data_IF_578041910048
#
_entry.id   IF_578041910048
#
_cell.length_a   1.000
_cell.length_b   1.000
_cell.length_c   1.000
_cell.angle_alpha   90.00
_cell.angle_beta   90.00
_cell.angle_gamma   90.00
#
_symmetry.space_group_name_H-M   'P 1'
#
loop_
_entity.id
_entity.type
_entity.pdbx_description
1 polymer ?
#
# COMPACT_ATOMS: atom_id res chain seq x y z
N UNK A 1 24.73 9.24 -3.32
CA UNK A 1 24.03 10.28 -4.00
C UNK A 1 22.74 10.17 -2.66
N UNK A 2 22.43 11.33 -2.28
CA UNK A 2 21.15 10.96 -1.00
C UNK A 2 20.17 10.46 -1.81
N UNK A 3 19.70 10.97 -2.40
CA UNK A 3 18.36 10.57 -3.04
C UNK A 3 18.32 8.93 -3.46
N UNK A 4 19.55 8.46 -4.29
CA UNK A 4 19.08 7.29 -4.40
C UNK A 4 19.04 6.53 -2.96
N UNK A 5 20.07 6.78 -2.17
CA UNK A 5 19.76 5.83 -0.69
C UNK A 5 18.09 5.73 -0.68
N UNK A 6 17.51 7.07 -0.56
CA UNK A 6 16.37 7.20 0.04
C UNK A 6 15.48 6.30 -1.11
N UNK A 7 15.47 6.23 -1.52
CA UNK A 7 14.78 5.68 -3.04
C UNK A 7 14.75 4.25 -2.50
N UNK A 8 15.78 3.65 -2.48
CA UNK A 8 15.92 2.56 -2.03
C UNK A 8 14.99 2.31 -0.56
N UNK A 9 15.46 3.07 0.70
CA UNK A 9 14.88 3.03 1.55
C UNK A 9 12.85 2.47 1.44
N UNK A 10 12.85 3.47 0.57
CA UNK A 10 11.49 3.73 0.50
C UNK A 10 10.87 2.35 -0.75
N UNK A 11 11.83 1.63 -1.31
CA UNK A 11 11.16 0.80 -1.77
C UNK A 11 11.23 -0.38 -1.27
N UNK A 12 12.17 -0.31 -0.02
CA UNK A 12 12.39 -1.75 0.86
C UNK A 12 10.27 -1.61 1.51
N UNK A 13 10.73 -0.39 1.65
CA UNK A 13 8.83 0.42 2.43
C UNK A 13 8.08 -0.52 1.89
N UNK A 14 7.91 -0.03 0.48
CA UNK A 14 6.62 -0.21 -0.31
C UNK A 14 6.15 -1.38 -0.78
N UNK A 15 7.63 -2.80 -0.53
CA UNK A 15 7.57 -4.28 -0.59
C UNK A 15 6.86 -4.64 0.32
N UNK A 16 7.35 -4.02 1.76
CA UNK A 16 6.77 -4.62 3.19
C UNK A 16 5.67 -4.31 2.91
N UNK A 17 4.85 -3.06 2.89
CA UNK A 17 3.82 -2.35 2.88
C UNK A 17 2.87 -3.09 2.12
N UNK A 18 3.43 -3.36 0.64
CA UNK A 18 2.55 -4.61 -0.14
C UNK A 18 2.57 -5.67 0.06
N UNK A 19 3.37 -6.42 0.71
CA UNK A 19 3.35 -7.81 0.82
C UNK A 19 2.58 -7.89 2.02
N UNK A 20 2.28 -7.34 3.37
CA UNK A 20 1.40 -7.17 4.36
C UNK A 20 0.00 -6.99 3.84
N UNK A 21 -0.23 -6.41 2.47
CA UNK A 21 -1.47 -6.09 1.92
C UNK A 21 -2.39 -6.76 1.26
N UNK A 22 -0.83 -7.65 0.72
CA UNK A 22 -1.45 -8.87 0.00
C UNK A 22 -1.87 -9.94 0.88
N UNK A 23 -1.51 -9.99 1.65
CA UNK A 23 -1.50 -11.38 2.31
C UNK A 23 -3.21 -10.90 3.20
N UNK A 24 -3.66 -10.25 3.25
CA UNK A 24 -4.85 -9.74 4.01
C UNK A 24 -5.43 -9.56 3.14
N UNK A 25 -5.57 -8.95 1.55
CA UNK A 25 -6.22 -8.69 0.49
C UNK A 25 -7.10 -7.20 0.95
N UNK A 26 -7.40 -6.98 1.77
CA UNK A 26 -7.80 -5.54 2.64
C UNK A 26 -7.36 -5.10 3.99
N UNK A 27 -7.11 -4.44 4.29
CA UNK A 27 -7.34 -4.05 5.35
C UNK A 27 -7.86 -2.29 5.31
N UNK A 28 -7.66 -1.79 6.70
CA UNK A 28 -7.74 -0.26 7.30
C UNK A 28 -6.61 0.27 7.30
N UNK A 29 -6.13 1.59 7.10
CA UNK A 29 -4.93 2.58 6.95
C UNK A 29 -4.64 2.04 8.86
N UNK A 30 -5.57 2.13 9.79
CA UNK A 30 -5.03 2.38 11.07
C UNK A 30 -4.95 0.92 11.66
N UNK A 31 -5.29 -0.48 11.08
CA UNK A 31 -4.20 -1.87 10.95
C UNK A 31 -3.25 -1.88 10.63
N UNK A 32 -3.17 -1.25 9.07
CA UNK A 32 -1.38 -0.81 9.00
C UNK A 32 -0.72 -0.49 9.64
N UNK A 33 -1.19 0.61 10.30
CA UNK A 33 0.05 1.81 10.83
C UNK A 33 0.25 0.97 12.28
N UNK A 34 -0.74 -0.16 12.95
CA UNK A 34 -0.07 -0.92 13.82
C UNK A 34 0.36 -1.99 13.97
N UNK A 35 0.74 -2.39 12.53
CA UNK A 35 1.54 -3.69 12.16
C UNK A 35 3.03 -2.83 11.43
N UNK A 36 3.34 -1.87 11.78
CA UNK A 36 4.66 -1.00 10.96
C UNK A 36 4.52 0.13 11.96
N UNK A 37 4.46 0.08 13.20
CA UNK A 37 4.62 1.14 13.97
C UNK A 37 6.24 1.97 14.01
N UNK A 38 7.46 1.83 13.30
CA UNK A 38 8.14 1.64 13.10
C UNK A 38 8.33 3.17 12.18
N UNK A 39 7.34 3.14 11.57
CA UNK A 39 7.27 4.28 10.67
C UNK A 39 5.90 4.96 10.97
N UNK A 40 6.24 6.17 10.82
CA UNK A 40 4.75 7.60 10.40
C UNK A 40 3.75 7.24 9.93
N UNK A 41 2.89 7.81 9.96
CA UNK A 41 1.59 7.80 9.47
C UNK A 41 1.91 8.81 8.08
N UNK A 42 2.56 9.66 8.18
CA UNK A 42 2.97 10.02 7.19
C UNK A 42 3.85 9.36 6.04
N UNK A 43 4.73 8.55 6.45
CA UNK A 43 5.50 7.61 5.51
C UNK A 43 4.82 6.75 5.21
N UNK A 44 4.07 6.28 5.92
CA UNK A 44 2.83 4.91 5.27
C UNK A 44 2.01 5.31 4.19
N UNK A 45 1.75 6.87 4.61
CA UNK A 45 0.85 7.37 3.44
C UNK A 45 1.13 7.52 1.87
N UNK A 46 2.53 7.73 2.33
CA UNK A 46 3.22 8.26 0.96
C UNK A 46 3.59 7.21 0.25
N UNK A 47 3.85 5.91 1.05
CA UNK A 47 4.29 4.48 0.82
C UNK A 47 3.16 3.95 -0.20
N UNK A 48 1.84 4.19 0.51
CA UNK A 48 0.19 4.17 0.24
C UNK A 48 0.12 4.52 -1.43
N UNK A 49 0.43 5.96 -1.37
CA UNK A 49 0.20 6.79 -2.64
C UNK A 49 1.62 5.98 -3.82
N UNK A 50 2.43 5.82 -3.56
CA UNK A 50 3.04 5.39 -4.59
C UNK A 50 2.53 3.91 -5.18
N UNK A 51 2.55 2.98 -3.97
CA UNK A 51 1.79 2.14 -4.74
C UNK A 51 -0.02 2.12 -5.43
N UNK A 52 -0.43 2.87 -5.07
CA UNK A 52 -1.55 3.20 -5.81
C UNK A 52 -1.48 3.80 -7.30
N UNK A 53 -0.25 4.85 -7.42
CA UNK A 53 -0.30 4.97 -8.77
C UNK A 53 0.61 3.98 -9.82
N UNK A 54 1.58 2.98 -8.75
CA UNK A 54 1.51 1.48 -9.49
C UNK A 54 0.43 0.97 -9.88
N UNK A 55 -0.86 1.14 -9.18
CA UNK A 55 -1.80 0.14 -9.59
C UNK A 55 -1.77 -1.36 -8.86
N UNK A 56 -1.05 -1.19 -7.79
CA UNK A 56 -0.94 -2.16 -6.63
C UNK A 56 -1.76 -2.26 -5.51
N UNK A 57 -2.45 -1.05 -5.34
CA UNK A 57 -3.89 -0.88 -4.14
C UNK A 57 -4.59 0.04 -4.72
N UNK A 58 -5.90 0.05 -4.09
CA UNK A 58 -6.86 1.10 -4.27
C UNK A 58 -6.85 1.56 -2.63
N UNK A 59 -6.80 3.26 -2.99
CA UNK A 59 -7.48 3.47 -1.50
C UNK A 59 -9.02 4.02 -0.93
N UNK A 60 -9.83 3.58 -0.65
CA UNK A 60 -10.75 3.71 -0.27
C UNK A 60 -11.04 4.85 0.77
N UNK A 61 -11.76 6.11 0.56
CA UNK A 61 -12.37 7.01 2.06
C UNK A 61 -13.08 6.01 2.74
N UNK A 62 -12.83 6.03 4.22
CA UNK A 62 -13.97 5.92 4.81
C UNK A 62 -13.89 6.93 5.70
N UNK A 63 -15.61 7.03 7.01
CA UNK A 63 -15.69 8.43 7.22
C UNK A 63 -14.01 8.45 8.34
N UNK A 64 -13.82 7.65 8.90
CA UNK A 64 -12.73 8.21 9.80
C UNK A 64 -11.54 7.75 9.69
N UNK A 65 -11.99 6.69 7.92
CA UNK A 65 -10.20 6.02 8.35
C UNK A 65 -9.73 5.48 6.22
N UNK A 66 -8.78 4.97 6.00
CA UNK A 66 -9.02 4.45 4.47
C UNK A 66 -8.85 3.38 4.57
N UNK A 67 -9.78 2.46 3.19
CA UNK A 67 -9.17 1.15 3.06
C UNK A 67 -8.49 1.15 2.11
N UNK A 68 -7.60 -0.23 2.30
CA UNK A 68 -6.64 -0.01 1.64
C UNK A 68 -6.87 -1.64 0.89
N UNK A 69 -7.00 -1.69 -0.77
CA UNK A 69 -7.51 -3.39 -1.46
C UNK A 69 -6.54 -3.10 -2.27
N UNK A 70 -6.24 -4.47 -2.18
CA UNK A 70 -5.20 -4.89 -3.17
C UNK A 70 -5.99 -4.60 -4.78
N UNK A 71 -4.92 -4.59 -5.71
CA UNK A 71 -5.42 -4.22 -7.08
C UNK A 71 -5.28 -5.20 -8.11
N UNK A 72 -3.77 -5.74 -7.76
CA UNK A 72 -4.09 -6.99 -9.17
C UNK A 72 -5.22 -7.75 -8.96
N UNK A 73 -6.15 -8.33 -7.70
CA UNK A 73 -7.65 -9.36 -7.44
C UNK A 73 -8.02 -8.50 -8.75
N UNK A 74 -8.48 -7.14 -8.91
CA UNK A 74 -9.34 -6.73 -9.78
C UNK A 74 -9.25 -6.87 -10.62
N UNK A 75 -7.35 -6.47 -10.91
CA UNK A 75 -7.16 -6.91 -12.38
C UNK A 75 -7.29 -8.25 -13.04
N UNK A 76 -6.97 -8.97 -12.73
CA UNK A 76 -7.12 -10.44 -12.41
C UNK A 76 -9.36 -10.89 -12.87
N UNK A 77 -9.87 -10.46 -12.40
CA UNK A 77 -11.04 -10.71 -12.67
C UNK A 77 -11.19 -10.19 -13.70
N UNK A 78 -11.09 -8.70 -14.18
CA UNK A 78 -11.13 -8.50 -15.77
C UNK A 78 -10.71 -8.98 -16.43
N UNK A 79 -9.56 -9.54 -16.59
CA UNK A 79 -9.12 -10.77 -17.35
C UNK A 79 -9.59 -11.39 -17.89
N UNK A 80 -9.78 -12.35 -16.79
CA UNK A 80 -11.09 -13.33 -17.10
C UNK A 80 -12.90 -13.49 -17.57
N UNK A 81 -12.96 -12.04 -17.48
CA UNK A 81 -14.04 -12.17 -18.02
C UNK A 81 -14.22 -11.88 -19.02
N UNK A 82 -12.91 -11.63 -20.11
CA UNK A 82 -13.02 -11.67 -21.15
C UNK A 82 -13.38 -12.45 -22.06
#
# INVERSE_FOLDING_TARGET
>A
MAGQMTSVITQQIESAVHHHVSQRRRMTFTLLSYAFPQYTWQTLFQVLHRLQEKDLVVLVPLLWDYEIRIQEEIAANDGRTR
#
